data_IF_951130480431
#
_entry.id   IF_951130480431
#
_cell.length_a   1.000
_cell.length_b   1.000
_cell.length_c   1.000
_cell.angle_alpha   90.00
_cell.angle_beta   90.00
_cell.angle_gamma   90.00
#
_symmetry.space_group_name_H-M   'P 1'
#
loop_
_entity.id
_entity.type
_entity.pdbx_description
1 polymer ?
#
# COMPACT_ATOMS: atom_id res chain seq x y z
N UNK A 1 -0.98 -29.50 -21.29
CA UNK A 1 -0.45 -27.90 -22.04
C UNK A 1 0.73 -27.47 -20.99
N UNK A 2 1.73 -27.30 -21.70
CA UNK A 2 2.76 -26.77 -20.69
C UNK A 2 2.46 -25.27 -20.69
N UNK A 3 3.11 -24.23 -19.89
CA UNK A 3 3.19 -23.24 -19.70
C UNK A 3 3.40 -22.27 -21.43
N UNK A 4 4.63 -23.02 -22.07
CA UNK A 4 5.35 -22.89 -23.07
C UNK A 4 3.27 -22.70 -24.29
N UNK A 5 3.26 -23.87 -23.97
CA UNK A 5 1.82 -23.98 -24.57
C UNK A 5 0.70 -22.65 -24.88
N UNK A 6 0.58 -21.83 -23.29
CA UNK A 6 0.06 -20.85 -23.14
C UNK A 6 0.10 -19.94 -23.84
N UNK A 7 1.57 -19.54 -23.41
CA UNK A 7 2.63 -18.32 -23.65
C UNK A 7 2.24 -18.20 -25.20
N UNK A 8 2.27 -19.67 -26.51
CA UNK A 8 2.38 -19.27 -27.54
C UNK A 8 0.85 -18.86 -28.13
N UNK A 9 -0.67 -19.46 -27.36
CA UNK A 9 -2.12 -19.07 -27.90
C UNK A 9 -1.97 -17.59 -27.48
N UNK A 10 -1.74 -17.38 -26.28
CA UNK A 10 -1.76 -15.98 -26.11
C UNK A 10 -0.74 -15.05 -27.46
N UNK A 11 0.14 -15.37 -27.40
CA UNK A 11 1.10 -14.71 -28.67
C UNK A 11 0.15 -14.53 -30.16
N UNK A 12 -0.27 -15.62 -30.19
CA UNK A 12 -1.60 -16.08 -31.81
C UNK A 12 -2.50 -15.29 -31.58
N UNK A 13 -3.09 -15.10 -30.60
CA UNK A 13 -4.10 -14.46 -30.22
C UNK A 13 -4.52 -13.02 -30.52
N UNK A 14 -4.80 -12.30 -31.83
CA UNK A 14 -4.44 -10.37 -31.68
C UNK A 14 -5.07 -9.90 -30.69
N UNK A 15 -5.79 -10.29 -29.97
CA UNK A 15 -6.41 -9.52 -28.39
C UNK A 15 -5.48 -9.61 -27.41
N UNK A 16 -4.89 -10.45 -27.52
CA UNK A 16 -4.09 -10.77 -26.16
C UNK A 16 -2.59 -10.79 -26.35
N UNK A 17 -2.00 -9.92 -27.39
CA UNK A 17 -0.83 -10.39 -28.32
C UNK A 17 -0.09 -8.98 -27.44
N UNK A 18 -0.63 -8.18 -26.86
CA UNK A 18 0.16 -7.23 -26.22
C UNK A 18 -0.11 -7.35 -24.51
N UNK A 19 -0.81 -8.09 -23.99
CA UNK A 19 -0.68 -8.47 -22.66
C UNK A 19 0.31 -8.82 -21.70
N UNK A 20 0.62 -7.97 -21.04
CA UNK A 20 1.88 -8.16 -20.26
C UNK A 20 2.04 -9.84 -19.24
N UNK A 21 2.46 -10.80 -19.50
CA UNK A 21 2.63 -11.93 -19.32
C UNK A 21 4.12 -11.98 -18.58
N UNK A 22 3.31 -12.70 -16.45
CA UNK A 22 4.60 -12.47 -15.80
C UNK A 22 4.67 -14.15 -15.88
N UNK A 23 5.85 -14.38 -15.63
CA UNK A 23 5.93 -15.98 -15.86
C UNK A 23 7.08 -16.62 -14.46
N UNK A 24 6.52 -17.07 -13.85
CA UNK A 24 6.83 -18.22 -12.43
C UNK A 24 7.83 -19.44 -12.93
N UNK A 25 8.55 -19.60 -12.58
CA UNK A 25 9.41 -21.19 -12.72
C UNK A 25 9.98 -21.71 -11.54
N UNK A 26 9.68 -22.45 -10.89
CA UNK A 26 10.59 -23.27 -10.03
C UNK A 26 11.97 -24.19 -10.69
N UNK A 27 11.30 -24.19 -11.89
CA UNK A 27 12.48 -25.48 -12.61
C UNK A 27 14.10 -24.58 -13.25
N UNK A 28 14.65 -25.07 -12.92
CA UNK A 28 15.98 -24.68 -14.05
C UNK A 28 15.18 -25.01 -15.58
N UNK A 29 15.69 -23.72 -15.97
CA UNK A 29 15.26 -23.75 -17.26
C UNK A 29 16.82 -24.25 -18.22
N UNK A 30 16.46 -24.88 -19.23
CA UNK A 30 18.04 -24.82 -20.09
C UNK A 30 18.03 -23.77 -20.85
N UNK A 31 19.20 -23.27 -21.33
CA UNK A 31 19.67 -22.16 -22.52
C UNK A 31 18.94 -21.74 -22.90
N UNK A 32 18.15 -22.95 -23.90
CA UNK A 32 17.21 -22.81 -25.26
C UNK A 32 15.72 -22.51 -24.42
N UNK A 33 15.29 -23.08 -23.85
CA UNK A 33 14.28 -23.00 -22.91
C UNK A 33 13.93 -21.12 -22.29
N UNK A 34 15.35 -20.76 -21.90
CA UNK A 34 15.53 -19.67 -21.29
C UNK A 34 14.95 -18.75 -22.65
N UNK A 35 15.88 -19.34 -23.38
CA UNK A 35 15.79 -17.71 -24.75
C UNK A 35 14.78 -17.74 -25.11
N UNK A 36 13.57 -19.04 -25.81
CA UNK A 36 12.43 -19.26 -25.78
C UNK A 36 11.62 -18.71 -24.82
N UNK A 37 11.86 -18.34 -23.76
CA UNK A 37 10.75 -18.17 -22.61
C UNK A 37 10.57 -16.38 -22.91
N UNK A 38 12.00 -15.81 -23.42
CA UNK A 38 12.28 -14.22 -23.06
C UNK A 38 11.78 -14.16 -24.50
N UNK A 39 11.49 -14.48 -25.54
CA UNK A 39 11.01 -14.54 -26.83
C UNK A 39 9.57 -14.78 -26.78
N UNK A 40 9.03 -15.17 -26.14
CA UNK A 40 6.96 -15.75 -25.74
C UNK A 40 7.22 -14.64 -24.68
N UNK A 41 7.18 -14.20 -23.93
CA UNK A 41 7.08 -13.67 -22.72
C UNK A 41 7.72 -12.24 -22.79
N UNK A 42 7.49 -11.34 -23.61
CA UNK A 42 7.92 -10.28 -23.40
C UNK A 42 8.31 -9.22 -22.08
N UNK A 43 7.67 -10.02 -20.94
CA UNK A 43 7.68 -9.40 -19.58
C UNK A 43 8.92 -10.41 -18.72
N UNK A 44 8.93 -10.15 -17.63
CA UNK A 44 9.75 -10.57 -16.47
C UNK A 44 9.96 -12.36 -16.52
N UNK A 45 10.20 -12.78 -16.86
CA UNK A 45 10.57 -14.09 -15.84
C UNK A 45 11.53 -14.25 -14.48
N UNK A 46 10.34 -14.64 -13.59
CA UNK A 46 11.07 -14.77 -12.37
C UNK A 46 11.79 -15.99 -11.84
N UNK A 47 12.80 -16.21 -10.97
CA UNK A 47 13.11 -17.86 -11.09
C UNK A 47 13.46 -17.78 -9.86
N UNK A 48 12.90 -19.42 -9.11
CA UNK A 48 13.53 -19.16 -7.78
C UNK A 48 12.64 -18.42 -6.73
N UNK A 49 11.20 -17.72 -6.86
CA UNK A 49 10.53 -17.60 -6.14
C UNK A 49 10.37 -18.31 -4.66
N UNK A 50 11.02 -18.54 -3.63
CA UNK A 50 10.34 -19.03 -2.33
C UNK A 50 9.65 -18.86 -1.73
N UNK A 51 9.08 -17.38 -1.65
CA UNK A 51 7.96 -16.70 -0.89
C UNK A 51 6.64 -15.95 -1.78
N UNK A 52 6.21 -15.88 -1.23
CA UNK A 52 4.59 -15.11 -1.62
C UNK A 52 5.00 -13.25 -1.71
N UNK A 53 5.84 -13.28 -0.55
CA UNK A 53 6.23 -11.91 -0.69
C UNK A 53 7.33 -11.64 -1.58
N UNK A 54 8.37 -12.45 -2.12
CA UNK A 54 9.10 -12.07 -3.10
C UNK A 54 8.21 -11.69 -4.41
N UNK A 55 7.06 -12.77 -4.61
CA UNK A 55 6.08 -12.90 -5.94
C UNK A 55 5.43 -11.33 -5.89
N UNK A 56 5.10 -10.55 -4.88
CA UNK A 56 4.23 -9.61 -4.84
C UNK A 56 5.33 -8.58 -5.21
N UNK A 57 6.49 -8.72 -4.44
CA UNK A 57 7.40 -7.39 -4.43
C UNK A 57 7.77 -7.45 -6.25
N UNK A 58 8.12 -8.36 -6.88
CA UNK A 58 8.83 -8.25 -8.19
C UNK A 58 7.38 -7.94 -9.31
N UNK A 59 6.03 -8.48 -8.84
CA UNK A 59 4.98 -8.00 -9.47
C UNK A 59 4.93 -6.82 -9.57
N UNK A 60 5.08 -5.84 -8.63
CA UNK A 60 5.01 -4.77 -7.97
C UNK A 60 5.75 -3.51 -8.88
N UNK A 61 7.00 -4.86 -8.85
CA UNK A 61 8.14 -3.53 -9.85
C UNK A 61 8.02 -3.71 -11.61
N UNK A 62 7.42 -4.96 -11.34
CA UNK A 62 6.84 -5.27 -13.15
C UNK A 62 5.79 -4.49 -13.34
N UNK A 63 4.41 -4.04 -12.65
CA UNK A 63 3.26 -3.13 -12.54
C UNK A 63 4.44 -1.71 -12.92
N UNK A 64 5.05 -1.17 -12.39
CA UNK A 64 5.81 -0.25 -12.42
C UNK A 64 6.48 0.20 -13.51
N UNK A 65 6.74 -0.84 -13.90
CA UNK A 65 7.94 -0.74 -15.69
C UNK A 65 6.85 -1.29 -16.72
N UNK A 66 5.87 -1.76 -16.22
CA UNK A 66 4.52 -1.53 -17.07
C UNK A 66 4.02 -0.18 -17.54
N UNK A 67 3.85 0.28 -16.37
CA UNK A 67 3.55 2.11 -16.64
C UNK A 67 4.52 2.53 -17.50
N UNK A 68 5.86 2.66 -17.12
CA UNK A 68 6.69 3.65 -17.37
C UNK A 68 6.88 3.47 -19.32
N UNK A 69 5.97 2.39 -19.46
CA UNK A 69 6.74 2.57 -21.16
C UNK A 69 4.81 2.28 -21.64
N UNK A 70 4.36 3.04 -21.13
CA UNK A 70 3.28 3.28 -21.59
C UNK A 70 3.26 4.25 -22.31
N UNK A 71 2.37 4.63 -23.63
CA UNK A 71 2.49 5.91 -24.34
C UNK A 71 1.92 7.42 -23.24
N UNK A 72 2.64 7.90 -23.80
CA UNK A 72 2.18 9.08 -22.89
C UNK A 72 0.83 9.92 -22.19
N UNK A 73 -0.07 9.80 -23.00
CA UNK A 73 -1.16 9.61 -23.28
C UNK A 73 -1.85 9.01 -21.97
N UNK A 74 -1.41 8.13 -22.09
CA UNK A 74 -1.90 6.27 -21.33
C UNK A 74 -1.41 6.85 -19.85
N UNK A 75 -0.09 7.32 -19.85
CA UNK A 75 0.63 7.51 -18.66
C UNK A 75 0.07 8.87 -17.89
N UNK A 76 -0.09 9.88 -18.53
CA UNK A 76 -0.86 11.01 -18.16
C UNK A 76 -1.97 10.60 -17.88
N UNK A 77 -3.14 9.65 -18.16
CA UNK A 77 -4.21 9.64 -17.82
C UNK A 77 -4.64 8.66 -16.15
N UNK A 78 -3.48 7.79 -16.43
CA UNK A 78 -3.10 7.06 -15.22
C UNK A 78 -2.68 7.97 -13.92
N UNK A 79 -1.82 8.92 -14.85
CA UNK A 79 -1.31 9.96 -13.87
C UNK A 79 -2.39 10.83 -13.12
N UNK A 80 -3.31 11.49 -14.06
CA UNK A 80 -4.88 11.86 -13.32
C UNK A 80 -5.69 10.94 -12.32
N UNK A 81 -5.62 9.60 -12.84
CA UNK A 81 -6.41 8.89 -11.73
C UNK A 81 -5.50 8.45 -10.40
N UNK A 82 -4.29 8.93 -10.56
CA UNK A 82 -3.47 8.86 -9.24
C UNK A 82 -3.13 10.50 -8.85
N UNK A 83 -3.14 11.65 -9.53
CA UNK A 83 -2.95 12.73 -9.39
C UNK A 83 -4.70 13.45 -8.32
N UNK A 84 -5.81 13.20 -8.46
CA UNK A 84 -6.54 13.68 -7.46
C UNK A 84 -6.38 13.71 -6.06
N UNK A 85 -4.79 14.50 -5.91
CA UNK A 85 -4.69 15.15 -4.34
C UNK A 85 -5.90 16.05 -3.88
N UNK A 86 -6.63 16.44 -4.97
CA UNK A 86 -8.09 16.60 -4.50
C UNK A 86 -9.02 16.19 -3.35
N UNK A 87 -8.93 14.72 -3.64
CA UNK A 87 -9.85 14.26 -2.30
C UNK A 87 -8.76 14.26 -1.16
N UNK A 88 -7.63 14.85 -1.00
CA UNK A 88 -6.81 14.67 0.24
C UNK A 88 -6.82 16.37 0.95
N UNK A 89 -7.33 17.37 -0.16
CA UNK A 89 -7.31 18.63 0.40
C UNK A 89 -8.64 19.41 1.28
N UNK A 90 -7.90 19.20 2.52
CA UNK A 90 -8.23 19.98 3.37
C UNK A 90 -8.94 18.88 4.63
N UNK A 91 -8.85 17.57 4.16
CA UNK A 91 -9.28 16.30 4.86
C UNK A 91 -7.88 16.33 6.19
N UNK A 92 -8.64 15.95 6.92
CA UNK A 92 -7.67 15.87 8.62
C UNK A 92 -7.51 14.36 9.17
N UNK A 93 -6.40 14.74 9.43
CA UNK A 93 -5.48 13.53 9.60
C UNK A 93 -4.98 13.52 11.28
N UNK A 94 -5.30 12.37 11.58
CA UNK A 94 -4.58 11.90 12.78
C UNK A 94 -3.59 11.42 12.81
N UNK A 95 -2.11 12.00 12.98
CA UNK A 95 -1.15 11.09 13.27
C UNK A 95 -0.58 10.65 14.92
N UNK A 96 -0.49 10.01 15.35
CA UNK A 96 -0.27 9.37 15.88
C UNK A 96 1.06 8.27 16.57
N UNK A 97 2.32 9.02 16.88
CA UNK A 97 3.69 8.21 17.44
C UNK A 97 4.40 8.81 18.10
N UNK A 98 4.76 8.14 18.97
CA UNK A 98 5.82 8.77 20.30
C UNK A 98 7.18 9.04 19.70
N UNK A 99 7.49 8.88 18.74
CA UNK A 99 8.57 9.48 17.86
C UNK A 99 8.58 10.70 17.15
N UNK A 100 8.90 12.53 17.65
CA UNK A 100 8.45 13.02 17.24
C UNK A 100 9.22 13.67 15.86
N UNK A 101 9.82 12.56 15.28
CA UNK A 101 10.40 12.97 14.07
C UNK A 101 9.70 11.86 13.04
N UNK A 102 9.45 11.19 13.26
CA UNK A 102 8.31 10.43 12.62
C UNK A 102 7.15 11.47 12.28
N UNK A 103 6.70 11.71 13.50
CA UNK A 103 5.49 12.93 13.47
C UNK A 103 5.45 13.94 12.28
N UNK A 104 7.10 14.43 12.81
CA UNK A 104 7.28 15.99 11.65
C UNK A 104 7.34 15.26 9.86
N UNK A 105 8.11 14.07 9.92
CA UNK A 105 8.37 13.66 8.20
C UNK A 105 6.83 13.22 7.99
N UNK A 106 5.93 12.85 8.55
CA UNK A 106 4.50 12.29 8.12
C UNK A 106 3.63 13.44 8.15
N UNK A 107 3.98 14.38 8.59
CA UNK A 107 2.97 16.04 8.94
C UNK A 107 3.53 16.52 7.73
N UNK A 108 4.85 16.68 7.49
CA UNK A 108 5.39 17.78 6.45
C UNK A 108 5.29 16.92 4.76
N UNK A 109 4.86 15.48 4.84
CA UNK A 109 4.40 14.68 3.87
C UNK A 109 3.24 15.11 3.16
N UNK A 110 2.29 15.16 4.15
CA UNK A 110 0.68 15.49 4.10
C UNK A 110 0.32 16.75 4.32
N UNK A 111 1.09 17.78 4.62
CA UNK A 111 0.41 18.93 4.68
C UNK A 111 1.02 20.02 3.46
N UNK A 112 1.99 19.14 2.90
CA UNK A 112 2.25 19.47 1.31
C UNK A 112 1.40 19.27 0.19
N UNK A 113 0.33 18.33 0.81
CA UNK A 113 -0.73 17.96 -0.06
C UNK A 113 -2.07 18.30 0.55
N UNK A 114 -1.79 19.28 0.99
CA UNK A 114 -3.29 20.26 1.34
C UNK A 114 -3.79 19.75 1.90
N UNK A 115 -3.55 18.45 3.36
CA UNK A 115 -4.06 18.07 4.31
C UNK A 115 -4.10 19.23 5.51
N UNK A 116 -4.75 18.77 6.45
CA UNK A 116 -4.82 19.51 8.18
C UNK A 116 -4.58 18.03 8.63
N UNK A 117 -3.20 18.44 9.49
CA UNK A 117 -2.53 17.18 9.92
C UNK A 117 -3.26 17.66 11.61
N UNK A 118 -3.23 17.16 12.52
CA UNK A 118 -3.39 16.61 13.85
C UNK A 118 -2.23 15.44 14.37
N UNK A 119 -1.62 16.08 15.70
CA UNK A 119 -0.62 14.72 15.69
C UNK A 119 -0.93 14.83 17.43
N UNK A 120 -0.69 13.23 18.02
CA UNK A 120 -0.64 12.59 18.95
C UNK A 120 0.83 11.86 19.44
N UNK A 121 0.98 12.27 20.77
CA UNK A 121 2.96 11.45 20.81
C UNK A 121 1.75 10.16 21.60
N UNK A 122 0.97 9.07 21.74
CA UNK A 122 0.44 8.92 22.69
C UNK A 122 -1.04 8.19 22.56
N UNK A 123 -1.40 6.88 22.41
CA UNK A 123 -3.31 6.27 22.68
C UNK A 123 -3.90 7.30 23.43
N UNK A 124 -3.63 7.89 24.81
CA UNK A 124 -4.57 8.67 25.86
C UNK A 124 -4.97 10.15 25.14
N UNK A 125 -3.65 10.52 24.35
CA UNK A 125 -3.99 11.87 23.95
C UNK A 125 -4.23 11.64 22.24
N UNK A 126 -4.28 10.49 21.64
CA UNK A 126 -5.27 10.68 20.39
C UNK A 126 -6.59 10.24 20.88
N UNK A 127 -6.96 9.82 21.78
CA UNK A 127 -8.09 9.74 21.97
C UNK A 127 -8.61 10.92 22.75
N UNK A 128 -7.95 11.55 23.54
CA UNK A 128 -8.72 13.26 23.54
C UNK A 128 -8.66 13.82 22.50
N UNK A 129 -8.02 14.09 21.75
CA UNK A 129 -7.68 14.33 20.32
C UNK A 129 -8.77 14.44 19.41
N UNK A 130 -9.04 12.87 19.33
CA UNK A 130 -10.37 12.63 18.50
C UNK A 130 -11.60 13.13 19.51
N UNK A 131 -11.48 13.05 20.07
CA UNK A 131 -13.15 13.85 21.20
C UNK A 131 -13.16 15.26 21.41
N UNK A 132 -12.20 15.70 21.04
CA UNK A 132 -12.15 17.05 20.87
C UNK A 132 -12.32 17.72 19.30
N UNK A 133 -11.26 17.29 18.44
CA UNK A 133 -11.76 17.26 17.21
C UNK A 133 -12.78 16.62 16.23
N UNK A 134 -14.00 16.92 16.09
CA UNK A 134 -15.01 15.92 14.87
C UNK A 134 -14.50 16.81 13.32
N UNK A 135 -14.81 15.46 12.68
CA UNK A 135 -14.52 15.68 11.26
C UNK A 135 -12.96 15.25 10.72
N UNK A 136 -12.12 14.25 11.68
CA UNK A 136 -11.15 13.43 11.33
C UNK A 136 -11.68 12.68 10.37
N UNK A 137 -10.90 12.22 9.08
CA UNK A 137 -11.45 11.60 7.88
C UNK A 137 -10.24 9.90 8.60
N UNK A 138 -9.37 10.15 8.57
CA UNK A 138 -8.51 9.04 8.60
C UNK A 138 -7.59 9.28 10.18
N UNK A 139 -6.89 7.69 10.78
CA UNK A 139 -6.02 8.32 11.72
C UNK A 139 -4.42 7.06 11.22
N UNK A 140 -3.72 7.71 11.46
CA UNK A 140 -2.19 6.92 11.16
C UNK A 140 -1.62 6.92 12.45
N UNK A 141 -1.67 5.16 13.15
CA UNK A 141 -1.65 4.74 14.38
C UNK A 141 -0.31 4.11 14.41
N UNK A 142 1.08 4.69 15.09
CA UNK A 142 1.48 3.48 15.36
C UNK A 142 1.91 2.61 16.42
N UNK A 143 1.87 1.26 16.50
CA UNK A 143 1.64 0.20 16.95
C UNK A 143 2.55 -0.13 18.08
N UNK A 144 4.01 0.73 18.17
CA UNK A 144 5.05 0.41 19.02
C UNK A 144 5.32 1.59 20.01
N UNK A 145 4.33 1.99 20.89
CA UNK A 145 4.00 3.14 21.63
C UNK A 145 4.15 2.58 23.07
N UNK A 146 4.47 3.58 24.29
CA UNK A 146 4.69 3.00 25.55
C UNK A 146 3.62 3.06 26.39
N UNK A 147 3.20 2.81 27.08
CA UNK A 147 2.03 3.02 27.91
C UNK A 147 1.03 1.94 27.27
N UNK A 148 0.04 2.74 26.52
CA UNK A 148 -1.13 2.25 25.60
C UNK A 148 -0.51 2.46 24.01
N UNK A 149 -0.36 1.22 23.76
CA UNK A 149 -0.25 0.91 22.60
C UNK A 149 -0.86 0.92 21.23
N UNK A 150 -0.71 0.75 19.98
CA UNK A 150 -1.65 0.95 19.08
C UNK A 150 -2.58 0.11 19.04
N UNK A 151 -2.69 -1.01 19.37
CA UNK A 151 -3.68 -2.10 19.56
C UNK A 151 -4.77 -1.72 20.75
N UNK A 152 -4.34 -1.55 21.66
CA UNK A 152 -5.41 -1.03 22.91
C UNK A 152 -5.64 0.64 22.39
N UNK A 153 -4.86 1.42 21.90
CA UNK A 153 -5.92 2.94 21.10
C UNK A 153 -6.83 2.44 20.45
N UNK A 154 -6.37 1.42 19.11
CA UNK A 154 -7.33 1.35 18.26
C UNK A 154 -8.75 0.19 19.00
N UNK A 155 -8.81 -0.53 19.93
CA UNK A 155 -9.46 -1.25 20.63
C UNK A 155 -10.15 -0.05 21.38
N UNK A 156 -10.16 1.03 21.81
CA UNK A 156 -10.52 1.56 22.41
C UNK A 156 -11.37 3.20 21.57
N UNK A 157 -11.31 3.09 20.73
CA UNK A 157 -11.34 3.81 19.51
C UNK A 157 -12.76 3.40 18.35
N UNK A 158 -12.38 1.72 18.72
CA UNK A 158 -13.53 1.44 17.95
C UNK A 158 -14.82 0.80 18.79
N UNK A 159 -14.79 0.94 20.76
CA UNK A 159 -15.87 1.05 21.43
C UNK A 159 -16.64 2.40 21.03
N UNK A 160 -16.31 3.67 20.58
CA UNK A 160 -17.04 4.63 20.37
C UNK A 160 -17.67 4.53 19.23
N UNK A 161 -19.45 4.30 19.42
CA UNK A 161 -19.96 4.67 18.12
C UNK A 161 -19.75 5.10 17.11
N UNK A 162 -19.67 6.80 17.05
CA UNK A 162 -19.40 7.81 16.50
C UNK A 162 -17.97 7.16 15.91
N UNK A 163 -17.28 6.83 16.08
CA UNK A 163 -15.80 6.69 15.76
C UNK A 163 -15.15 5.07 14.90
N UNK A 164 -16.32 4.01 15.11
CA UNK A 164 -16.36 2.78 14.89
C UNK A 164 -16.01 2.82 13.41
N UNK A 165 -16.37 3.58 12.24
CA UNK A 165 -16.52 3.69 10.94
C UNK A 165 -14.69 4.55 10.67
N UNK A 166 -14.24 5.48 11.39
CA UNK A 166 -13.27 5.86 11.21
C UNK A 166 -11.48 5.40 10.94
N UNK A 167 -11.62 5.12 9.33
CA UNK A 167 -10.50 4.54 8.92
C UNK A 167 -9.24 4.76 9.60
N UNK A 168 -8.60 3.99 10.06
CA UNK A 168 -7.54 3.59 11.04
C UNK A 168 -6.06 2.82 10.30
N UNK A 169 -5.42 3.77 9.68
CA UNK A 169 -3.93 2.91 9.24
C UNK A 169 -3.11 2.33 9.94
N UNK A 170 -2.67 1.19 10.59
CA UNK A 170 -1.55 0.83 11.52
C UNK A 170 -0.29 1.12 10.66
N UNK A 171 0.66 1.68 11.24
CA UNK A 171 1.80 1.84 10.94
C UNK A 171 2.78 0.82 11.56
N UNK A 172 3.79 -0.23 11.36
CA UNK A 172 4.10 -1.23 11.72
C UNK A 172 5.59 -1.51 11.68
N UNK A 173 6.50 -1.68 12.46
CA UNK A 173 7.76 -2.24 12.29
C UNK A 173 8.14 -3.01 11.75
N UNK A 174 6.87 -4.31 11.73
CA UNK A 174 7.22 -5.85 11.43
C UNK A 174 6.01 -5.75 10.70
N UNK A 175 6.20 -6.49 9.18
CA UNK A 175 5.32 -6.94 8.10
C UNK A 175 5.25 -8.42 7.87
N UNK A 176 5.12 -9.06 9.29
CA UNK A 176 5.09 -10.90 9.05
C UNK A 176 3.75 -10.73 9.30
N UNK A 177 3.40 -12.13 8.13
CA UNK A 177 1.94 -12.57 8.14
C UNK A 177 0.89 -12.38 9.22
N UNK A 178 1.65 -12.82 10.54
CA UNK A 178 0.76 -12.81 11.93
C UNK A 178 0.60 -11.33 12.38
N UNK A 179 1.22 -10.39 12.16
CA UNK A 179 0.82 -9.06 12.56
C UNK A 179 0.41 -8.18 11.93
N UNK A 180 0.27 -8.37 10.39
CA UNK A 180 -1.54 -7.64 9.65
C UNK A 180 -2.43 -8.72 10.20
N UNK A 181 -3.17 -9.64 10.70
CA UNK A 181 -4.03 -10.02 11.13
C UNK A 181 -3.98 -9.71 12.64
N UNK A 182 -3.40 -9.02 13.38
CA UNK A 182 -3.28 -8.69 14.97
C UNK A 182 -3.55 -7.01 14.70
N UNK A 183 -3.24 -6.34 13.43
CA UNK A 183 -3.71 -5.19 13.10
C UNK A 183 -4.81 -4.85 13.12
N UNK A 184 -5.55 -5.82 12.45
CA UNK A 184 -7.06 -6.12 11.50
C UNK A 184 -8.05 -6.38 13.08
N UNK A 185 -7.43 -7.30 13.80
CA UNK A 185 -8.32 -7.88 15.00
C UNK A 185 -8.72 -6.57 15.91
N UNK A 186 -7.30 -5.79 16.22
CA UNK A 186 -7.48 -4.56 16.76
C UNK A 186 -8.21 -3.46 16.41
N UNK A 187 -9.07 -3.51 14.81
CA UNK A 187 -9.43 -2.55 14.51
C UNK A 187 -8.99 -1.92 13.41
N UNK A 188 -7.51 -2.09 12.82
CA UNK A 188 -7.51 -1.30 12.05
C UNK A 188 -7.98 -1.80 10.63
N UNK A 189 -8.28 -0.51 9.53
CA UNK A 189 -8.74 -0.40 8.26
C UNK A 189 -7.76 -0.77 7.34
N UNK A 190 -6.33 -0.83 7.47
CA UNK A 190 -5.35 -0.99 6.78
C UNK A 190 -4.01 -0.82 7.13
N UNK A 191 -2.84 -1.42 7.27
CA UNK A 191 -1.60 -1.33 7.67
C UNK A 191 -0.15 -0.95 6.34
N UNK A 192 0.62 -0.30 6.86
CA UNK A 192 2.02 0.21 6.01
C UNK A 192 3.05 -0.38 7.26
N UNK A 193 4.37 -0.85 6.80
CA UNK A 193 5.38 -1.04 7.38
C UNK A 193 6.08 0.09 7.47
N UNK A 194 6.62 0.02 8.55
CA UNK A 194 7.91 1.04 8.88
C UNK A 194 9.13 0.89 7.95
N UNK A 195 9.93 1.25 7.82
CA UNK A 195 9.87 2.83 7.03
C UNK A 195 8.72 3.04 6.16
N UNK A 196 7.90 4.06 6.45
CA UNK A 196 6.91 4.47 6.07
C UNK A 196 7.28 5.23 4.15
N UNK A 197 6.81 4.79 3.13
CA UNK A 197 7.20 5.11 1.94
C UNK A 197 5.95 6.38 1.48
N UNK A 198 6.36 7.09 1.34
CA UNK A 198 5.63 8.02 0.83
C UNK A 198 4.74 7.96 0.08
N UNK A 199 4.69 7.78 -1.44
CA UNK A 199 3.84 6.99 -1.89
C UNK A 199 2.88 6.19 -2.04
N UNK A 200 3.20 5.02 -1.05
CA UNK A 200 2.35 4.19 -0.59
C UNK A 200 1.68 4.63 0.69
N UNK A 201 2.12 4.86 1.59
CA UNK A 201 1.13 6.24 2.07
C UNK A 201 -0.05 7.20 1.25
N UNK A 202 0.35 7.53 0.64
CA UNK A 202 -0.79 8.49 -0.41
C UNK A 202 -1.82 7.34 -0.91
N UNK A 203 -1.18 6.71 -1.44
CA UNK A 203 -1.81 5.35 -2.16
C UNK A 203 -2.89 5.47 -1.27
N UNK A 204 -2.96 4.58 -0.15
CA UNK A 204 -3.56 4.06 1.22
C UNK A 204 -4.60 5.19 1.56
N UNK A 205 -4.12 6.24 1.56
CA UNK A 205 -4.93 7.47 1.95
C UNK A 205 -6.20 7.78 0.54
N UNK A 206 -5.67 8.14 -0.50
CA UNK A 206 -6.80 8.35 -1.64
C UNK A 206 -7.48 7.02 -1.70
N UNK A 207 -7.35 5.87 -1.61
CA UNK A 207 -8.21 4.32 -1.14
C UNK A 207 -9.64 4.64 -0.29
N UNK A 208 -8.94 5.32 1.25
CA UNK A 208 -9.87 5.49 2.14
C UNK A 208 -10.60 6.29 2.18
N UNK A 209 -9.79 7.80 1.66
CA UNK A 209 -10.38 8.62 1.52
C UNK A 209 -10.97 9.54 -0.04
N UNK A 210 -11.48 8.63 -0.69
CA UNK A 210 -12.18 8.63 -1.99
C UNK A 210 -13.51 7.97 -1.78
N UNK A 211 -14.53 8.90 -1.48
CA UNK A 211 -16.02 8.22 -1.60
C UNK A 211 -16.79 9.63 -2.19
#
# INVERSE_FOLDING_TARGET
>A
MSGFDVLEQVRDDPTLADLPVVVFTGKELSPDEDARLHTLARSVVVKGVESPERLLDETSLFLHRVVANLPEEKQRMLDRLHRSDDDLIGKKVLVVDDDARNIFALSSALERRGMTVLTAGNGHEAIATLDATPGVAIVLMDIMMPGMDGYQTMQAIRKKPELRRLPIVALTAKAMKGDREKCLDAGASDYLAKPVNTEQLLSVLRLWLHR
#
